data_IF_618900063319
#
_entry.id   IF_618900063319
#
_cell.length_a   1.000
_cell.length_b   1.000
_cell.length_c   1.000
_cell.angle_alpha   90.00
_cell.angle_beta   90.00
_cell.angle_gamma   90.00
#
_symmetry.space_group_name_H-M   'P 1'
#
loop_
_entity.id
_entity.type
_entity.pdbx_description
1 polymer ?
#
# COMPACT_ATOMS: atom_id res chain seq x y z
N UNK A 1 -10.64 -13.71 -8.17
CA UNK A 1 -9.48 -12.44 -7.79
C UNK A 1 -8.28 -12.89 -7.47
N UNK A 2 -7.68 -12.35 -8.05
CA UNK A 2 -5.63 -12.23 -7.45
C UNK A 2 -5.45 -12.44 -5.94
N UNK A 3 -5.14 -13.31 -5.63
CA UNK A 3 -4.92 -13.38 -3.83
C UNK A 3 -3.15 -13.82 -3.49
N UNK A 4 -2.64 -13.09 -2.59
CA UNK A 4 -1.32 -13.37 -2.19
C UNK A 4 -1.55 -14.19 -0.46
N UNK A 5 -0.53 -14.65 -0.37
CA UNK A 5 -0.08 -15.14 0.90
C UNK A 5 0.93 -14.27 1.29
N UNK A 6 1.38 -13.29 2.46
CA UNK A 6 2.47 -13.01 3.46
C UNK A 6 2.40 -13.93 4.77
N UNK A 7 3.50 -14.76 4.49
CA UNK A 7 4.12 -16.12 5.53
C UNK A 7 4.37 -15.73 6.58
N UNK A 8 4.62 -16.52 7.39
CA UNK A 8 5.95 -15.78 9.12
C UNK A 8 7.05 -15.60 7.92
N UNK A 9 7.74 -14.29 8.33
CA UNK A 9 9.06 -13.57 8.18
C UNK A 9 8.61 -12.39 7.20
N UNK A 10 7.06 -12.73 6.89
CA UNK A 10 6.42 -11.22 5.98
C UNK A 10 6.80 -11.20 4.22
N UNK A 11 6.55 -9.97 3.89
CA UNK A 11 7.06 -10.39 2.31
C UNK A 11 6.37 -8.78 1.89
N UNK A 12 6.87 -8.33 0.48
CA UNK A 12 6.36 -6.80 -0.22
C UNK A 12 6.05 -7.42 -1.10
N UNK A 13 5.17 -6.72 -1.89
CA UNK A 13 4.82 -6.04 -3.35
C UNK A 13 4.72 -4.94 -3.45
N UNK A 14 5.69 -4.27 -4.00
CA UNK A 14 5.90 -2.77 -4.64
C UNK A 14 5.71 -2.29 -6.11
N UNK A 15 4.71 -1.46 -5.76
CA UNK A 15 4.82 -1.16 -7.52
C UNK A 15 5.25 0.66 -7.55
N UNK A 16 6.58 0.34 -8.63
CA UNK A 16 6.85 1.88 -8.38
C UNK A 16 6.23 2.75 -9.96
N UNK A 17 5.71 3.44 -9.93
CA UNK A 17 5.46 4.46 -11.22
C UNK A 17 6.86 5.23 -11.79
N UNK A 18 6.63 5.35 -13.31
CA UNK A 18 7.45 5.71 -13.52
C UNK A 18 7.68 7.15 -13.24
N UNK A 19 9.03 7.99 -13.36
CA UNK A 19 9.11 9.93 -12.74
C UNK A 19 8.08 10.36 -13.14
N UNK A 20 7.93 10.10 -14.49
CA UNK A 20 7.29 11.43 -15.26
C UNK A 20 5.38 10.89 -15.25
N UNK A 21 5.25 9.80 -14.76
CA UNK A 21 3.69 8.94 -14.72
C UNK A 21 3.03 9.16 -13.09
N UNK A 22 4.17 10.26 -12.58
CA UNK A 22 3.79 10.15 -10.73
C UNK A 22 2.30 10.64 -10.65
N UNK A 23 0.93 10.05 -10.21
CA UNK A 23 -0.22 10.75 -10.58
C UNK A 23 -0.45 11.65 -8.77
N UNK A 24 -0.97 12.43 -9.33
CA UNK A 24 -1.90 13.67 -8.00
C UNK A 24 -2.97 13.83 -8.29
N UNK A 25 -3.74 13.54 -7.01
CA UNK A 25 -5.21 13.46 -6.95
C UNK A 25 -6.24 14.08 -5.65
N UNK A 26 -7.22 14.73 -6.27
CA UNK A 26 -7.74 15.51 -5.25
C UNK A 26 -8.82 14.39 -4.91
N UNK A 27 -9.27 12.93 -5.33
CA UNK A 27 -10.06 12.01 -4.52
C UNK A 27 -9.41 10.64 -4.32
N UNK A 28 -9.10 9.84 -4.05
CA UNK A 28 -8.79 8.39 -4.25
C UNK A 28 -9.78 7.78 -3.69
N UNK A 29 -9.40 6.17 -4.15
CA UNK A 29 -10.07 5.20 -3.72
C UNK A 29 -9.18 3.84 -3.38
N UNK A 30 -9.27 3.30 -2.66
CA UNK A 30 -8.80 1.93 -2.14
C UNK A 30 -9.53 0.87 -1.30
N UNK A 31 -9.66 -0.39 -2.58
CA UNK A 31 -10.39 -1.29 -2.24
C UNK A 31 -9.47 -2.64 -1.58
N UNK A 32 -9.34 -3.74 -0.83
CA UNK A 32 -8.96 -4.86 -0.19
C UNK A 32 -9.27 -5.74 0.36
N UNK A 33 -9.33 -6.96 -0.23
CA UNK A 33 -10.08 -8.29 0.87
C UNK A 33 -8.92 -8.56 1.54
N UNK A 34 -9.10 -8.66 2.93
CA UNK A 34 -7.98 -9.45 3.64
C UNK A 34 -8.08 -10.56 5.02
N UNK A 35 -7.52 -10.99 5.32
CA UNK A 35 -7.80 -12.03 6.59
C UNK A 35 -6.77 -12.19 7.07
N UNK A 36 -6.51 -11.81 8.52
CA UNK A 36 -5.48 -12.09 9.62
C UNK A 36 -5.94 -12.33 11.00
N UNK A 37 -4.82 -13.03 11.64
CA UNK A 37 -5.31 -12.70 13.30
C UNK A 37 -4.93 -11.75 13.89
N UNK A 38 -3.62 -11.18 13.20
CA UNK A 38 -2.45 -10.03 13.53
C UNK A 38 -3.72 -8.98 13.99
N UNK A 39 -2.85 -8.22 15.22
CA UNK A 39 -3.63 -7.06 16.02
C UNK A 39 -2.91 -6.24 15.37
N UNK A 40 -1.59 -6.15 14.98
CA UNK A 40 -1.09 -4.70 14.26
C UNK A 40 -0.23 -4.96 13.07
N UNK A 41 -0.61 -4.53 12.05
CA UNK A 41 -0.20 -4.67 10.53
C UNK A 41 -0.30 -3.71 9.44
N UNK A 42 0.57 -3.39 8.95
CA UNK A 42 0.33 -2.52 7.31
C UNK A 42 0.16 -2.99 6.50
N UNK A 43 -0.76 -3.10 5.52
CA UNK A 43 -1.70 -3.72 4.32
C UNK A 43 -1.35 -3.13 3.31
N UNK A 44 -1.35 -1.82 3.19
CA UNK A 44 -0.75 -1.14 2.17
C UNK A 44 -0.42 0.49 2.33
N UNK A 45 0.70 0.74 1.46
CA UNK A 45 0.98 2.01 1.73
C UNK A 45 1.30 2.43 0.02
N UNK A 46 0.59 4.00 0.21
CA UNK A 46 1.25 4.71 -0.97
C UNK A 46 2.00 5.58 -0.15
N UNK A 47 3.05 6.28 -0.88
CA UNK A 47 4.21 7.43 -0.64
C UNK A 47 4.13 8.23 -1.81
N UNK A 48 4.33 9.75 -1.56
CA UNK A 48 4.49 10.40 -2.15
C UNK A 48 5.93 10.40 -2.55
N UNK A 49 6.72 11.32 -3.58
CA UNK A 49 8.33 11.42 -3.52
C UNK A 49 9.14 12.04 -2.54
N UNK A 50 10.16 11.46 -2.50
CA UNK A 50 10.93 12.04 -1.44
C UNK A 50 10.96 13.47 -1.23
N UNK A 51 10.44 14.18 -0.23
CA UNK A 51 10.63 15.68 0.35
C UNK A 51 9.46 16.02 0.29
N UNK A 52 8.48 15.29 -0.26
CA UNK A 52 6.43 16.06 -0.09
C UNK A 52 6.18 15.74 0.83
N UNK A 53 6.11 14.92 1.80
CA UNK A 53 5.43 13.79 3.00
C UNK A 53 4.02 13.18 2.66
N UNK A 54 3.27 13.60 1.66
CA UNK A 54 2.22 12.96 1.71
C UNK A 54 2.09 11.61 1.59
N UNK A 55 1.28 10.75 2.11
CA UNK A 55 0.92 9.32 2.27
C UNK A 55 0.07 8.97 2.60
N UNK A 56 -0.73 7.56 2.06
CA UNK A 56 -1.64 7.06 2.53
C UNK A 56 -1.44 5.52 2.65
N UNK A 57 -1.85 5.09 4.30
CA UNK A 57 -1.48 4.37 4.54
C UNK A 57 -2.85 3.54 5.00
N UNK A 58 -2.88 2.00 4.84
CA UNK A 58 -4.52 1.31 5.54
C UNK A 58 -3.26 0.33 6.26
N UNK A 59 -3.66 0.19 7.49
CA UNK A 59 -3.36 -0.42 8.92
C UNK A 59 -4.95 -1.38 9.73
N UNK A 60 -4.35 -1.82 10.56
CA UNK A 60 -5.24 -2.86 11.57
C UNK A 60 -4.66 -2.56 12.66
#
# INVERSE_FOLDING_TARGET
>A
GTTYIFSKGGGQITYTWPPNDRPSTRADRLAIGFSTVQKEAVLVRVDSSTGLGDYLELHI
#
